data_IF_493211861456
#
_entry.id   IF_493211861456
#
_cell.length_a   1.000
_cell.length_b   1.000
_cell.length_c   1.000
_cell.angle_alpha   90.00
_cell.angle_beta   90.00
_cell.angle_gamma   90.00
#
_symmetry.space_group_name_H-M   'P 1'
#
loop_
_entity.id
_entity.type
_entity.pdbx_description
1 polymer ?
#
# COMPACT_ATOMS: atom_id res chain seq x y z
N UNK A 1 10.23 -2.13 17.23
CA UNK A 1 10.69 -0.33 16.93
C UNK A 1 9.69 0.00 16.82
N UNK A 2 9.74 1.66 16.60
CA UNK A 2 8.94 2.17 15.80
C UNK A 2 8.75 2.01 14.15
N UNK A 3 7.48 1.96 13.75
CA UNK A 3 7.02 1.73 12.28
C UNK A 3 6.93 2.91 11.74
N UNK A 4 7.54 3.12 10.17
CA UNK A 4 7.50 4.42 9.77
C UNK A 4 6.53 4.19 8.62
N UNK A 5 5.25 5.01 8.32
CA UNK A 5 4.36 5.09 7.79
C UNK A 5 4.49 5.87 6.55
N UNK A 6 4.65 5.20 5.09
CA UNK A 6 4.79 6.14 3.78
C UNK A 6 3.43 6.07 3.27
N UNK A 7 2.99 7.27 3.39
CA UNK A 7 1.43 7.47 2.62
C UNK A 7 1.57 8.04 1.27
N UNK A 8 1.12 7.28 0.33
CA UNK A 8 0.81 7.43 -1.30
C UNK A 8 -0.32 7.97 -1.30
N UNK A 9 -0.66 9.79 -1.93
CA UNK A 9 -2.17 9.66 -2.50
C UNK A 9 -1.97 9.87 -3.98
N UNK A 10 -3.38 9.17 -4.79
CA UNK A 10 -3.53 9.40 -5.85
C UNK A 10 -4.74 9.81 -6.32
N UNK A 11 -4.25 10.84 -6.77
CA UNK A 11 -5.10 11.68 -7.43
C UNK A 11 -6.24 11.10 -8.86
N UNK A 12 -7.49 11.68 -9.24
CA UNK A 12 -8.08 11.51 -10.24
C UNK A 12 -7.15 11.08 -11.63
N UNK A 13 -6.05 11.98 -12.03
CA UNK A 13 -5.33 11.51 -12.90
C UNK A 13 -3.75 10.81 -13.07
N UNK A 14 -4.20 9.98 -11.96
CA UNK A 14 -2.59 8.90 -11.32
C UNK A 14 -3.47 7.63 -11.45
N UNK A 15 -2.47 7.03 -11.69
CA UNK A 15 -2.22 5.15 -11.92
C UNK A 15 -2.77 4.96 -11.11
N UNK A 16 -4.37 4.23 -10.95
CA UNK A 16 -4.52 3.72 -9.84
C UNK A 16 -4.55 2.17 -9.36
N UNK A 17 -3.62 1.58 -10.20
CA UNK A 17 -3.24 0.31 -10.15
C UNK A 17 -2.19 -0.20 -9.04
N UNK A 18 -2.23 -0.85 -8.09
CA UNK A 18 -1.39 -0.93 -6.91
C UNK A 18 -0.03 -2.18 -7.58
N UNK A 19 1.07 -2.21 -6.70
CA UNK A 19 1.82 -2.76 -7.17
C UNK A 19 2.00 -3.68 -5.83
N UNK A 20 2.30 -4.86 -5.92
CA UNK A 20 3.49 -5.42 -4.41
C UNK A 20 4.82 -4.24 -4.44
N UNK A 21 5.06 -3.63 -3.14
CA UNK A 21 6.24 -3.61 -2.32
C UNK A 21 7.04 -4.21 -2.55
N UNK A 22 7.20 -5.27 -2.22
CA UNK A 22 8.33 -6.32 -2.03
C UNK A 22 7.79 -7.73 -2.68
N UNK A 23 8.79 -8.76 -3.22
CA UNK A 23 8.46 -10.33 -3.26
C UNK A 23 8.52 -10.67 -1.86
N UNK A 24 7.49 -11.84 -2.03
CA UNK A 24 7.39 -13.21 -1.19
C UNK A 24 6.00 -13.46 -0.98
N UNK A 25 5.36 -14.15 -0.26
CA UNK A 25 3.80 -15.09 0.49
C UNK A 25 3.03 -13.89 0.75
N UNK A 26 2.04 -13.63 0.01
CA UNK A 26 1.14 -12.86 0.99
C UNK A 26 0.36 -13.93 2.10
N UNK A 27 0.86 -13.66 3.22
CA UNK A 27 0.54 -14.54 4.41
C UNK A 27 -1.29 -13.71 5.09
N UNK A 28 -1.14 -12.39 4.48
CA UNK A 28 -2.56 -12.02 5.24
C UNK A 28 -3.32 -10.82 3.90
N UNK A 29 -4.79 -11.10 4.18
CA UNK A 29 -5.29 -10.13 3.07
C UNK A 29 -6.81 -9.76 4.52
N UNK A 30 -6.87 -8.70 5.10
CA UNK A 30 -7.90 -8.12 5.56
C UNK A 30 -8.65 -6.78 5.04
N UNK A 31 -10.29 -7.10 4.47
CA UNK A 31 -10.61 -6.27 4.23
C UNK A 31 -11.23 -5.88 5.72
N UNK A 32 -11.48 -4.22 5.53
CA UNK A 32 -12.31 -3.39 6.90
C UNK A 32 -13.25 -2.55 5.74
N UNK A 33 -14.63 -2.52 6.23
CA UNK A 33 -15.75 -1.71 5.88
C UNK A 33 -14.87 -0.93 6.75
N UNK A 34 -15.87 0.62 5.68
CA UNK A 34 -15.42 2.25 6.22
C UNK A 34 -16.26 3.28 5.52
N UNK A 35 -15.79 4.29 5.90
CA UNK A 35 -15.98 5.75 5.42
C UNK A 35 -15.32 6.08 3.91
N UNK A 36 -16.08 7.43 3.64
CA UNK A 36 -15.42 7.49 1.81
C UNK A 36 -14.94 8.90 2.32
N UNK A 37 -14.39 9.23 3.33
CA UNK A 37 -13.79 10.70 3.72
C UNK A 37 -12.37 11.14 2.33
N UNK A 38 -11.91 12.30 2.41
CA UNK A 38 -11.14 12.55 0.92
C UNK A 38 -9.64 11.98 1.56
N UNK A 39 -9.16 11.24 0.49
CA UNK A 39 -7.85 10.21 0.54
C UNK A 39 -6.99 10.86 0.91
N UNK A 40 -6.61 12.19 1.30
CA UNK A 40 -5.42 12.81 1.25
C UNK A 40 -5.37 13.17 2.77
N UNK A 41 -6.43 13.17 3.30
CA UNK A 41 -6.68 13.45 5.03
C UNK A 41 -6.39 12.38 5.79
N UNK A 42 -5.57 12.44 7.25
CA UNK A 42 -4.93 11.64 7.98
C UNK A 42 -5.83 10.66 8.26
N UNK A 43 -7.22 11.33 8.42
CA UNK A 43 -8.54 10.67 9.44
C UNK A 43 -8.71 9.22 7.96
N UNK A 44 -8.50 9.32 6.69
CA UNK A 44 -8.64 8.48 5.81
C UNK A 44 -8.36 6.94 6.14
N UNK A 45 -6.88 6.63 6.62
CA UNK A 45 -6.22 5.80 6.69
C UNK A 45 -6.64 5.03 8.08
N UNK A 46 -7.47 5.34 8.86
CA UNK A 46 -8.21 4.52 9.92
C UNK A 46 -9.56 4.70 9.97
N UNK A 47 -9.87 5.51 9.31
CA UNK A 47 -11.86 5.83 9.27
C UNK A 47 -12.30 5.27 7.69
N UNK A 48 -11.37 5.12 6.74
CA UNK A 48 -12.09 4.86 5.58
C UNK A 48 -11.95 3.33 5.19
N UNK A 49 -12.61 2.67 3.86
CA UNK A 49 -13.01 1.71 3.46
C UNK A 49 -11.58 1.22 3.14
N UNK A 50 -10.46 -0.29 3.41
CA UNK A 50 -9.21 -0.14 3.23
C UNK A 50 -8.86 -1.80 2.68
N UNK A 51 -8.38 -2.44 2.20
CA UNK A 51 -7.96 -3.68 1.96
C UNK A 51 -6.72 -3.85 2.39
N UNK A 52 -5.91 -4.22 3.92
CA UNK A 52 -4.85 -4.58 4.27
C UNK A 52 -3.99 -5.49 3.90
N UNK A 53 -2.87 -6.01 3.38
CA UNK A 53 -2.07 -6.98 2.61
C UNK A 53 -1.00 -7.07 3.42
N UNK A 54 -0.67 -8.54 3.63
CA UNK A 54 0.74 -8.21 4.79
C UNK A 54 1.29 -9.42 3.40
N UNK A 55 2.76 -8.93 3.36
CA UNK A 55 3.72 -9.69 2.51
C UNK A 55 4.91 -10.15 3.22
N UNK A 56 5.51 -11.51 3.43
CA UNK A 56 6.65 -11.88 3.69
C UNK A 56 7.53 -12.49 3.07
N UNK A 57 8.35 -11.86 3.04
CA UNK A 57 9.66 -11.93 2.14
C UNK A 57 10.30 -13.48 2.80
N UNK A 58 11.10 -14.17 1.50
CA UNK A 58 11.62 -15.38 1.88
C UNK A 58 12.48 -15.88 2.69
N UNK A 59 13.06 -14.31 3.00
CA UNK A 59 14.05 -14.13 4.70
C UNK A 59 13.41 -14.02 5.67
N UNK A 60 12.37 -13.97 6.14
CA UNK A 60 11.18 -13.76 7.22
C UNK A 60 11.09 -12.17 7.40
N UNK A 61 11.28 -11.44 6.50
CA UNK A 61 10.96 -9.51 6.44
C UNK A 61 9.61 -9.86 6.19
N UNK A 62 8.63 -9.16 7.38
CA UNK A 62 7.15 -8.73 6.83
C UNK A 62 6.99 -7.42 6.09
N UNK A 63 6.27 -7.08 5.34
CA UNK A 63 6.08 -5.66 4.79
C UNK A 63 4.31 -5.71 4.85
N UNK A 64 3.38 -4.64 5.39
CA UNK A 64 2.08 -4.38 5.66
C UNK A 64 1.88 -3.22 4.66
N UNK A 65 0.55 -3.00 3.98
CA UNK A 65 0.49 -2.28 3.19
C UNK A 65 -1.42 -2.13 2.98
N UNK A 66 -1.59 -1.01 2.81
CA UNK A 66 -3.17 -0.88 2.66
C UNK A 66 -3.58 -0.08 1.41
N UNK A 67 -4.44 -0.51 0.82
CA UNK A 67 -5.16 0.25 -0.32
C UNK A 67 -6.16 0.97 0.10
N UNK A 68 -6.57 2.00 0.46
CA UNK A 68 -7.58 3.07 0.84
C UNK A 68 -8.34 3.32 -0.31
N UNK A 69 -9.76 3.31 0.13
CA UNK A 69 -10.36 3.92 -0.66
C UNK A 69 -10.64 5.64 -0.73
N UNK A 70 -11.51 6.53 -0.96
CA UNK A 70 -11.54 7.71 -0.33
C UNK A 70 -12.96 8.28 -1.11
N UNK A 71 -13.51 9.41 -0.74
CA UNK A 71 -14.49 9.87 -1.39
C UNK A 71 -15.23 10.06 -2.48
N UNK A 72 -14.26 9.96 -3.60
CA UNK A 72 -14.64 9.03 -4.85
C UNK A 72 -14.38 7.55 -4.92
N UNK A 73 -13.31 7.29 -4.84
CA UNK A 73 -12.93 5.62 -4.49
C UNK A 73 -14.06 4.96 -4.01
N UNK A 74 -14.71 4.22 -4.08
CA UNK A 74 -15.83 3.54 -4.00
C UNK A 74 -15.93 1.98 -3.89
N UNK A 75 -14.97 1.72 -4.40
CA UNK A 75 -14.47 0.04 -4.34
C UNK A 75 -12.75 -0.19 -4.32
N UNK A 76 -12.69 -1.06 -3.79
CA UNK A 76 -10.98 -1.92 -3.77
C UNK A 76 -11.21 -3.20 -4.80
N UNK A 77 -10.22 -3.41 -5.82
CA UNK A 77 -10.53 -4.14 -6.34
C UNK A 77 -8.98 -5.26 -5.52
N UNK A 78 -8.97 -6.75 -4.34
CA UNK A 78 -7.52 -7.32 -4.96
C UNK A 78 -7.61 -8.43 -5.58
N UNK A 79 -7.05 -8.99 -6.02
CA UNK A 79 -6.83 -9.48 -7.27
C UNK A 79 -5.98 -10.98 -6.33
N UNK A 80 -5.43 -10.82 -5.28
CA UNK A 80 -4.29 -11.45 -4.48
C UNK A 80 -5.34 -12.44 -3.28
N UNK A 81 -5.14 -13.68 -2.71
CA UNK A 81 -5.61 -14.22 -1.61
C UNK A 81 -4.16 -14.60 -0.65
N UNK A 82 -4.22 -14.92 0.74
CA UNK A 82 -3.34 -15.53 1.22
C UNK A 82 -3.02 -16.96 0.87
N UNK A 83 -1.25 -17.33 0.80
CA UNK A 83 -1.06 -18.21 0.29
C UNK A 83 -0.73 -18.45 -0.87
N UNK A 84 -0.93 -16.79 -1.93
CA UNK A 84 -0.39 -16.50 -2.95
C UNK A 84 1.31 -15.86 -2.93
N UNK A 85 1.89 -16.02 -4.09
CA UNK A 85 3.52 -15.64 -4.17
C UNK A 85 2.90 -14.52 -5.15
N UNK A 86 3.78 -13.45 -4.90
CA UNK A 86 4.20 -12.19 -5.83
C UNK A 86 5.73 -11.87 -5.90
N UNK A 87 5.53 -11.40 -6.91
CA UNK A 87 7.06 -11.10 -6.87
C UNK A 87 6.98 -8.90 -6.60
N UNK A 88 8.33 -8.99 -6.50
CA UNK A 88 8.40 -7.35 -6.55
C UNK A 88 7.52 -6.66 -7.86
N UNK A 89 6.86 -5.52 -7.34
CA UNK A 89 6.43 -4.54 -8.49
C UNK A 89 4.97 -5.17 -9.46
N UNK A 90 4.86 -6.71 -8.54
CA UNK A 90 3.85 -7.20 -9.57
C UNK A 90 2.29 -6.73 -9.25
N UNK A 91 1.56 -6.47 -10.40
CA UNK A 91 0.00 -6.25 -9.94
C UNK A 91 -0.33 -6.62 -9.20
N UNK A 92 -1.21 -6.32 -8.10
CA UNK A 92 -2.72 -7.35 -7.17
C UNK A 92 -3.70 -6.39 -7.22
N UNK A 93 -3.96 -5.14 -7.86
CA UNK A 93 -5.57 -4.69 -7.55
C UNK A 93 -5.18 -3.16 -8.03
N UNK A 94 -6.28 -2.84 -7.82
CA UNK A 94 -6.97 -1.50 -7.91
C UNK A 94 -7.68 -0.55 -6.90
N UNK A 95 -7.80 0.68 -7.10
CA UNK A 95 -8.84 1.94 -6.42
C UNK A 95 -9.01 3.00 -7.41
N UNK A 96 -10.27 2.69 -7.41
CA UNK A 96 -10.50 3.82 -8.61
C UNK A 96 -10.70 5.26 -8.37
N UNK A 97 -10.46 6.05 -8.64
CA UNK A 97 -10.30 7.51 -8.10
C UNK A 97 -9.88 8.57 -7.35
N UNK A 98 -9.03 8.96 -6.66
CA UNK A 98 -9.14 9.42 -5.53
C UNK A 98 -8.43 8.39 -4.49
N UNK A 99 -7.66 7.75 -4.28
CA UNK A 99 -7.41 6.58 -3.35
C UNK A 99 -5.89 7.48 -2.22
N UNK A 100 -5.72 5.81 -1.85
CA UNK A 100 -4.35 6.57 -0.72
C UNK A 100 -3.98 4.84 -0.74
N UNK A 101 -2.40 4.51 -0.52
CA UNK A 101 -1.44 3.52 -0.23
C UNK A 101 -1.07 4.10 0.98
N UNK A 102 -1.10 2.89 2.09
CA UNK A 102 -0.19 3.71 3.05
C UNK A 102 0.65 2.22 3.31
N UNK A 103 1.93 2.50 3.29
CA UNK A 103 2.78 1.26 3.70
C UNK A 103 3.55 1.28 4.85
N UNK A 104 3.56 0.19 5.75
CA UNK A 104 4.31 0.34 7.39
C UNK A 104 5.29 -0.58 7.12
N UNK A 105 6.28 0.49 7.76
CA UNK A 105 7.74 0.17 7.19
C UNK A 105 8.22 -0.20 8.76
N UNK A 106 8.77 -1.51 8.96
CA UNK A 106 9.95 -1.59 10.06
C UNK A 106 11.63 -0.89 9.93
N UNK A 107 12.07 -0.92 11.44
CA UNK A 107 13.38 -0.60 11.56
C UNK A 107 14.48 -0.75 10.38
N UNK A 108 14.35 -2.08 10.04
CA UNK A 108 15.03 -2.54 8.99
C UNK A 108 15.14 -1.78 7.09
N UNK A 109 14.38 -0.82 6.92
CA UNK A 109 13.69 0.01 5.71
C UNK A 109 14.23 1.53 6.10
N UNK A 110 15.00 1.67 5.13
CA UNK A 110 15.68 2.89 4.63
C UNK A 110 14.66 3.74 3.91
N UNK A 111 13.88 4.51 4.21
CA UNK A 111 12.92 5.64 3.36
C UNK A 111 13.49 6.38 2.37
N UNK A 112 13.52 6.01 1.44
CA UNK A 112 14.16 7.04 -0.20
C UNK A 112 13.65 8.04 -0.57
N UNK A 113 11.93 8.28 0.08
CA UNK A 113 11.03 9.67 0.04
C UNK A 113 10.71 10.14 1.02
N UNK A 114 10.30 11.13 0.86
CA UNK A 114 10.35 13.01 0.97
C UNK A 114 8.52 13.42 0.89
N UNK A 115 7.88 13.58 1.46
CA UNK A 115 6.38 14.45 1.74
C UNK A 115 6.68 15.28 0.42
N UNK A 116 5.78 15.17 -0.14
CA UNK A 116 5.06 15.87 -1.50
C UNK A 116 6.32 15.50 -3.08
N UNK A 117 6.79 14.23 -2.48
CA UNK A 117 7.77 13.56 -3.15
C UNK A 117 6.69 13.12 -4.76
N UNK A 118 6.89 13.11 -5.96
CA UNK A 118 5.91 12.49 -6.84
C UNK A 118 6.22 11.17 -7.25
N UNK A 119 5.72 10.07 -6.96
CA UNK A 119 6.13 8.72 -7.08
C UNK A 119 5.63 8.36 -8.45
N UNK A 120 6.05 6.47 -8.79
CA UNK A 120 5.60 6.08 -10.44
C UNK A 120 5.49 4.98 -9.49
N UNK A 121 4.47 4.29 -10.12
CA UNK A 121 4.14 2.78 -9.29
C UNK A 121 4.52 2.23 -10.28
N UNK A 122 5.78 1.31 -9.69
CA UNK A 122 6.30 -0.05 -10.35
C UNK A 122 7.66 0.51 -10.57
N UNK A 123 8.59 1.74 -10.67
CA UNK A 123 9.60 2.38 -10.88
C UNK A 123 10.39 2.65 -9.69
N UNK A 124 9.35 4.16 -9.43
CA UNK A 124 10.49 4.42 -8.03
C UNK A 124 10.39 3.60 -6.48
N UNK A 125 11.49 4.03 -6.09
CA UNK A 125 11.95 3.15 -4.90
C UNK A 125 11.34 4.14 -4.28
N UNK A 126 10.61 3.13 -2.68
CA UNK A 126 10.11 4.31 -1.58
C UNK A 126 10.93 4.10 -0.30
N UNK A 127 11.54 2.82 -0.16
CA UNK A 127 12.22 2.21 0.57
C UNK A 127 13.42 1.43 0.21
N UNK A 128 14.37 1.08 1.05
CA UNK A 128 15.51 0.27 0.63
C UNK A 128 16.12 -0.53 1.87
N UNK A 129 15.91 -2.19 1.98
CA UNK A 129 16.78 -2.32 3.13
C UNK A 129 17.51 -2.19 3.57
N UNK A 130 18.14 -2.03 4.94
CA UNK A 130 19.47 -1.85 5.49
C UNK A 130 19.85 -3.06 5.84
N UNK A 131 21.45 -3.51 5.37
CA UNK A 131 21.82 -4.67 5.53
C UNK A 131 21.52 -5.65 6.65
#
# INVERSE_FOLDING_TARGET
>A
GPLTRVSIFLNVFDVHVNRAPIAGKITNVVYKRGQFLVASKELASTENEQNTITVESQDGVEVVFSQIAGLIARRIVCWKKPGDYVTAGERIGLIRFGSRVDLLLGPQWDVKVRPGQRVSAGSSILAERTH
#
